data_IF_192348377674
#
_entry.id   IF_192348377674
#
_cell.length_a   1.000
_cell.length_b   1.000
_cell.length_c   1.000
_cell.angle_alpha   90.00
_cell.angle_beta   90.00
_cell.angle_gamma   90.00
#
_symmetry.space_group_name_H-M   'P 1'
#
loop_
_entity.id
_entity.type
_entity.pdbx_description
1 polymer ?
#
# COMPACT_ATOMS: atom_id res chain seq x y z
N UNK A 1 -6.51 -28.16 -33.32
CA UNK A 1 -7.88 -28.52 -33.77
C UNK A 1 -8.68 -27.54 -33.46
N UNK A 2 -8.93 -26.58 -33.57
CA UNK A 2 -10.42 -25.42 -33.22
C UNK A 2 -11.42 -25.38 -33.33
N UNK A 3 -11.78 -26.11 -33.59
CA UNK A 3 -13.43 -26.54 -34.09
C UNK A 3 -14.57 -25.64 -33.88
N UNK A 4 -14.19 -24.67 -32.33
CA UNK A 4 -14.93 -23.89 -32.04
C UNK A 4 -14.89 -22.39 -31.81
N UNK A 5 -13.92 -21.88 -32.91
CA UNK A 5 -14.36 -20.42 -33.05
C UNK A 5 -15.15 -20.08 -33.98
N UNK A 6 -16.20 -20.52 -33.77
CA UNK A 6 -17.52 -19.85 -34.96
C UNK A 6 -17.67 -18.39 -34.27
N UNK A 7 -17.25 -17.73 -35.32
CA UNK A 7 -17.26 -16.13 -35.27
C UNK A 7 -18.58 -15.69 -34.70
N UNK A 8 -18.54 -14.93 -33.47
CA UNK A 8 -19.95 -14.21 -32.99
C UNK A 8 -21.10 -14.22 -33.76
N UNK A 9 -21.22 -13.75 -35.18
CA UNK A 9 -21.83 -13.76 -36.34
C UNK A 9 -22.40 -14.83 -36.55
N UNK A 10 -22.28 -16.08 -36.34
CA UNK A 10 -22.91 -17.52 -37.11
C UNK A 10 -23.30 -18.33 -36.11
N UNK A 11 -23.28 -18.25 -34.43
CA UNK A 11 -23.38 -19.32 -33.18
C UNK A 11 -24.99 -19.06 -33.23
N UNK A 12 -25.84 -17.98 -33.72
CA UNK A 12 -27.48 -17.82 -33.62
C UNK A 12 -28.05 -18.99 -34.92
N UNK A 13 -27.33 -18.88 -36.13
CA UNK A 13 -27.60 -19.72 -37.24
C UNK A 13 -27.03 -20.92 -37.10
N UNK A 14 -26.15 -21.70 -35.84
CA UNK A 14 -25.55 -23.22 -35.17
C UNK A 14 -26.80 -24.15 -34.70
N UNK A 15 -26.47 -24.92 -34.50
CA UNK A 15 -27.24 -26.11 -34.23
C UNK A 15 -27.35 -25.74 -32.50
N UNK A 16 -28.75 -26.10 -32.38
CA UNK A 16 -29.25 -26.07 -30.58
C UNK A 16 -28.19 -26.34 -29.87
N UNK A 17 -26.94 -27.63 -30.28
CA UNK A 17 -25.88 -28.26 -29.28
C UNK A 17 -24.86 -27.40 -29.26
N UNK A 18 -24.33 -26.90 -30.56
CA UNK A 18 -23.35 -25.70 -30.81
C UNK A 18 -23.66 -24.71 -29.64
N UNK A 19 -24.88 -23.94 -29.39
CA UNK A 19 -25.51 -22.70 -29.19
C UNK A 19 -25.31 -22.95 -27.59
N UNK A 20 -25.75 -24.19 -27.37
CA UNK A 20 -25.25 -24.70 -25.92
C UNK A 20 -24.08 -24.91 -25.39
N UNK A 21 -23.12 -25.42 -26.22
CA UNK A 21 -21.88 -25.45 -26.07
C UNK A 21 -20.99 -24.14 -26.09
N UNK A 22 -21.51 -23.20 -26.67
CA UNK A 22 -21.05 -22.00 -26.53
C UNK A 22 -21.38 -21.08 -25.35
N UNK A 23 -23.04 -21.46 -24.93
CA UNK A 23 -23.25 -20.54 -23.54
C UNK A 23 -22.52 -21.46 -22.17
N UNK A 24 -22.19 -22.56 -22.18
CA UNK A 24 -21.43 -23.14 -21.29
C UNK A 24 -20.00 -22.94 -20.68
N UNK A 25 -19.63 -22.73 -22.10
CA UNK A 25 -17.87 -22.57 -22.71
C UNK A 25 -17.57 -20.77 -22.47
N UNK A 26 -18.22 -20.11 -22.92
CA UNK A 26 -17.84 -18.59 -23.26
C UNK A 26 -19.36 -17.83 -22.31
N UNK A 27 -19.92 -17.82 -21.90
CA UNK A 27 -21.26 -17.14 -21.15
C UNK A 27 -20.39 -15.91 -20.28
N UNK A 28 -19.14 -16.29 -19.36
CA UNK A 28 -18.16 -15.54 -18.60
C UNK A 28 -17.86 -14.28 -20.00
N UNK A 29 -17.61 -14.00 -20.45
CA UNK A 29 -17.27 -13.07 -21.40
C UNK A 29 -18.36 -12.54 -21.77
N UNK A 30 -19.78 -12.74 -22.00
CA UNK A 30 -20.09 -11.76 -22.19
C UNK A 30 -21.37 -11.30 -20.92
N UNK A 31 -21.99 -10.04 -21.31
CA UNK A 31 -23.14 -9.52 -20.63
C UNK A 31 -24.45 -10.27 -20.86
N UNK A 32 -25.14 -10.41 -20.21
CA UNK A 32 -26.77 -10.83 -20.43
C UNK A 32 -27.48 -9.98 -21.49
N UNK A 33 -27.40 -8.95 -22.39
CA UNK A 33 -28.07 -8.65 -23.14
C UNK A 33 -27.51 -9.41 -24.15
N UNK A 34 -25.72 -9.03 -24.46
CA UNK A 34 -25.60 -10.06 -25.41
C UNK A 34 -25.71 -10.84 -25.84
N UNK A 35 -25.44 -11.83 -24.63
CA UNK A 35 -26.19 -13.14 -25.07
C UNK A 35 -27.57 -13.52 -25.48
N UNK A 36 -28.33 -12.81 -24.87
CA UNK A 36 -30.29 -12.73 -25.30
C UNK A 36 -29.76 -12.18 -27.02
N UNK A 37 -29.01 -11.35 -27.69
CA UNK A 37 -28.55 -11.40 -28.87
C UNK A 37 -28.35 -12.10 -29.30
N UNK A 38 -27.51 -12.99 -28.84
CA UNK A 38 -26.12 -14.25 -29.84
C UNK A 38 -27.30 -15.16 -29.58
N UNK A 39 -28.37 -15.66 -28.50
CA UNK A 39 -29.14 -16.84 -28.38
C UNK A 39 -30.22 -16.41 -27.67
N UNK A 40 -31.02 -15.84 -29.06
CA UNK A 40 -32.48 -15.58 -28.94
C UNK A 40 -33.43 -16.68 -28.77
N UNK A 41 -33.03 -17.73 -28.41
CA UNK A 41 -33.80 -18.91 -28.23
C UNK A 41 -34.19 -19.21 -27.01
N UNK A 42 -36.13 -19.01 -26.49
CA UNK A 42 -36.58 -18.99 -25.08
C UNK A 42 -35.72 -20.42 -24.27
N UNK A 43 -35.40 -21.10 -24.84
CA UNK A 43 -34.63 -22.46 -23.99
C UNK A 43 -33.22 -21.65 -23.21
N UNK A 44 -32.96 -21.05 -23.63
CA UNK A 44 -31.45 -19.82 -23.38
C UNK A 44 -31.75 -19.28 -22.39
N UNK A 45 -32.99 -18.20 -21.77
CA UNK A 45 -33.55 -17.45 -21.55
C UNK A 45 -33.50 -17.80 -19.33
N UNK A 46 -33.68 -18.96 -19.26
CA UNK A 46 -33.34 -19.22 -18.19
C UNK A 46 -32.14 -19.41 -17.27
N UNK A 47 -30.93 -19.86 -18.48
CA UNK A 47 -29.65 -20.48 -18.24
C UNK A 47 -28.93 -18.61 -18.24
N UNK A 48 -29.10 -17.83 -19.05
CA UNK A 48 -28.88 -16.66 -18.86
C UNK A 48 -29.21 -15.53 -17.87
N UNK A 49 -30.77 -15.73 -17.72
CA UNK A 49 -31.12 -15.57 -16.41
C UNK A 49 -30.18 -15.41 -14.85
N UNK A 50 -30.08 -17.00 -14.76
CA UNK A 50 -29.23 -17.59 -13.84
C UNK A 50 -28.11 -16.60 -13.55
N UNK A 51 -26.98 -17.33 -14.97
CA UNK A 51 -25.78 -16.50 -14.92
C UNK A 51 -25.34 -15.23 -14.88
N UNK A 52 -26.36 -14.33 -15.22
CA UNK A 52 -26.96 -12.74 -14.28
C UNK A 52 -27.02 -12.78 -12.70
N UNK A 53 -27.81 -13.34 -12.18
CA UNK A 53 -27.94 -13.64 -11.00
C UNK A 53 -26.94 -14.33 -10.10
N UNK A 54 -25.95 -15.05 -10.79
CA UNK A 54 -24.89 -15.82 -9.90
C UNK A 54 -23.81 -14.22 -10.56
N UNK A 55 -23.45 -13.78 -11.57
CA UNK A 55 -22.60 -12.66 -11.66
C UNK A 55 -22.69 -11.47 -10.43
N UNK A 56 -23.94 -10.74 -10.58
CA UNK A 56 -24.57 -9.82 -10.04
C UNK A 56 -23.80 -10.06 -8.00
N UNK A 57 -24.50 -11.32 -7.80
CA UNK A 57 -23.83 -11.72 -6.34
C UNK A 57 -22.36 -12.25 -6.45
N UNK A 58 -21.55 -12.46 -7.55
CA UNK A 58 -20.26 -12.62 -7.37
C UNK A 58 -19.72 -11.18 -7.12
N UNK A 59 -19.90 -10.29 -8.01
CA UNK A 59 -19.83 -8.79 -8.15
C UNK A 59 -20.01 -7.86 -6.66
N UNK A 60 -20.73 -8.16 -6.84
CA UNK A 60 -21.41 -7.79 -4.97
C UNK A 60 -20.38 -7.99 -3.64
N UNK A 61 -20.25 -9.81 -3.94
CA UNK A 61 -18.94 -10.15 -3.04
C UNK A 61 -17.76 -9.63 -3.21
N UNK A 62 -17.02 -8.98 -4.43
CA UNK A 62 -15.94 -9.08 -4.99
C UNK A 62 -15.93 -7.83 -4.25
N UNK A 63 -16.72 -7.08 -4.62
CA UNK A 63 -16.97 -5.52 -4.30
C UNK A 63 -16.74 -4.99 -2.86
N UNK A 64 -17.46 -5.88 -2.18
CA UNK A 64 -17.25 -6.12 -0.37
C UNK A 64 -16.10 -6.56 -0.04
N UNK A 65 -15.44 -7.61 -0.36
CA UNK A 65 -14.09 -8.02 -0.32
C UNK A 65 -13.43 -7.13 -0.38
N UNK A 66 -12.93 -6.20 -1.56
CA UNK A 66 -12.36 -5.67 -2.07
C UNK A 66 -12.18 -4.08 -0.74
N UNK A 67 -13.53 -3.38 -0.71
CA UNK A 67 -13.42 -2.36 0.73
C UNK A 67 -13.20 -2.53 1.88
N UNK A 68 -13.14 -4.17 2.05
CA UNK A 68 -12.75 -4.67 3.45
C UNK A 68 -11.19 -4.67 3.25
N UNK A 69 -10.60 -5.32 2.02
CA UNK A 69 -9.36 -5.32 2.54
C UNK A 69 -8.68 -3.70 2.31
N UNK A 70 -9.52 -3.05 1.40
CA UNK A 70 -8.70 -1.47 0.84
C UNK A 70 -9.12 -0.87 2.43
N UNK A 71 -9.86 -0.63 3.37
CA UNK A 71 -9.32 -0.40 4.80
C UNK A 71 -8.91 -1.49 5.73
N UNK A 72 -8.39 -2.43 5.95
CA UNK A 72 -7.40 -3.25 6.29
C UNK A 72 -6.05 -2.39 6.23
N UNK A 73 -5.89 -2.54 4.29
CA UNK A 73 -4.55 -1.58 4.22
C UNK A 73 -4.40 -0.43 4.37
N UNK A 74 -5.38 0.29 4.56
CA UNK A 74 -5.00 1.83 4.85
C UNK A 74 -5.13 2.13 6.63
N UNK A 75 -5.58 0.65 7.18
CA UNK A 75 -5.25 0.56 9.12
C UNK A 75 -3.95 0.45 9.30
N UNK A 76 -3.65 -0.64 8.32
CA UNK A 76 -1.60 -1.03 8.48
C UNK A 76 -1.01 0.35 8.25
N UNK A 77 -1.70 0.61 7.15
CA UNK A 77 -0.32 2.18 6.65
C UNK A 77 -0.91 2.84 7.56
N UNK A 78 -1.29 3.63 8.00
CA UNK A 78 -1.28 4.07 9.14
C UNK A 78 -0.81 4.06 10.63
N UNK A 79 -0.93 2.75 11.30
CA UNK A 79 -0.31 1.81 11.97
C UNK A 79 1.33 1.95 12.20
N UNK A 80 1.67 1.32 10.64
CA UNK A 80 2.87 1.39 10.39
C UNK A 80 3.75 2.79 10.41
N UNK A 81 2.97 3.97 9.80
CA UNK A 81 3.99 5.42 9.97
C UNK A 81 3.72 6.06 11.66
N UNK A 82 2.68 5.17 12.43
CA UNK A 82 2.76 5.63 13.85
C UNK A 82 3.84 4.99 14.41
N UNK A 83 4.07 3.72 14.20
CA UNK A 83 5.23 2.67 14.65
C UNK A 83 6.52 3.78 14.46
N UNK A 84 6.92 3.89 12.74
CA UNK A 84 8.55 4.62 12.66
C UNK A 84 8.50 5.43 13.16
N UNK A 85 7.38 6.58 12.95
CA UNK A 85 8.29 8.07 13.61
C UNK A 85 7.50 7.99 15.16
N UNK A 86 7.63 6.88 15.56
CA UNK A 86 7.86 7.19 17.47
C UNK A 86 8.79 6.19 17.12
N UNK A 87 9.42 5.15 16.71
CA UNK A 87 10.75 5.08 16.74
C UNK A 87 12.03 5.97 16.32
N UNK A 88 11.68 6.54 15.26
CA UNK A 88 12.39 7.46 14.73
C UNK A 88 12.63 8.68 16.03
N UNK A 89 11.53 9.08 16.25
CA UNK A 89 11.45 10.09 17.22
C UNK A 89 12.22 9.70 18.42
N UNK A 90 12.23 8.17 18.83
CA UNK A 90 13.43 7.79 19.89
C UNK A 90 14.56 7.81 19.95
N UNK A 91 14.42 7.36 18.52
CA UNK A 91 16.09 7.43 18.23
C UNK A 91 16.82 8.71 17.95
N UNK A 92 16.60 9.55 17.44
CA UNK A 92 17.13 10.74 17.12
C UNK A 92 16.91 11.95 18.88
N UNK A 93 15.90 11.66 19.27
CA UNK A 93 15.95 11.97 20.77
C UNK A 93 17.20 11.19 22.09
N UNK A 94 17.66 10.46 21.50
CA UNK A 94 18.43 9.32 22.54
C UNK A 94 19.95 9.52 21.72
N UNK A 95 20.04 10.31 20.53
CA UNK A 95 21.06 10.72 19.83
C UNK A 95 21.29 12.14 20.40
N UNK A 96 20.54 12.74 20.20
CA UNK A 96 20.49 14.52 20.71
C UNK A 96 20.98 14.03 22.50
N UNK A 97 20.23 13.56 22.95
CA UNK A 97 20.72 13.68 24.63
C UNK A 97 22.37 13.09 24.41
N UNK A 98 22.69 12.12 24.05
CA UNK A 98 24.16 11.62 24.12
C UNK A 98 25.45 12.59 23.57
N UNK A 99 24.25 13.45 22.18
CA UNK A 99 25.77 14.67 21.91
C UNK A 99 25.32 15.52 23.11
N UNK A 100 24.53 16.46 23.13
CA UNK A 100 24.50 17.27 24.55
C UNK A 100 25.05 17.06 25.66
N UNK A 101 24.93 15.58 25.99
CA UNK A 101 26.12 15.19 27.43
C UNK A 101 27.64 15.41 27.21
N UNK A 102 27.89 14.73 25.89
CA UNK A 102 29.39 15.05 25.38
C UNK A 102 29.64 16.39 25.29
N UNK A 103 28.63 17.33 24.70
CA UNK A 103 29.22 18.66 24.63
C UNK A 103 29.48 19.20 25.40
N UNK A 104 28.28 19.27 26.65
CA UNK A 104 28.74 19.69 27.79
C UNK A 104 29.92 19.32 29.08
N UNK A 105 30.24 18.29 28.83
CA UNK A 105 31.46 17.52 28.90
C UNK A 105 32.94 18.30 28.53
N UNK A 106 32.78 18.66 27.47
CA UNK A 106 33.95 19.39 26.31
C UNK A 106 33.77 20.74 26.73
N UNK A 107 32.75 21.47 27.24
CA UNK A 107 32.45 22.92 27.69
C UNK A 107 33.06 22.86 29.18
N UNK A 108 33.09 22.10 29.98
CA UNK A 108 33.45 21.83 31.57
C UNK A 108 34.92 21.31 31.36
N UNK A 109 35.22 20.62 30.48
CA UNK A 109 36.98 20.28 30.23
C UNK A 109 37.46 21.59 29.87
N UNK A 110 37.03 22.10 28.80
CA UNK A 110 37.18 23.49 28.30
C UNK A 110 37.25 24.89 29.43
N UNK A 111 36.85 24.40 30.94
CA UNK A 111 36.64 25.38 31.28
C UNK A 111 35.75 26.58 31.63
N UNK A 112 34.74 26.30 30.66
CA UNK A 112 33.14 26.95 30.39
C UNK A 112 32.37 26.64 30.79
N UNK A 113 31.06 27.42 31.06
CA UNK A 113 29.91 27.02 31.69
C UNK A 113 29.26 25.93 30.95
N UNK A 114 28.67 24.77 31.06
CA UNK A 114 27.80 23.61 30.14
C UNK A 114 26.54 24.51 29.67
N UNK A 115 26.32 24.34 28.69
CA UNK A 115 25.12 24.86 28.11
C UNK A 115 23.94 24.14 28.56
N UNK A 116 22.70 24.11 28.55
CA UNK A 116 21.46 23.31 29.29
C UNK A 116 21.14 22.83 28.43
N UNK A 117 20.32 21.86 28.05
CA UNK A 117 19.70 20.79 27.85
C UNK A 117 18.80 21.72 26.67
N UNK A 118 17.77 22.25 27.53
CA UNK A 118 17.21 23.34 27.17
C UNK A 118 17.20 24.05 25.68
N UNK A 119 18.68 24.52 25.40
CA UNK A 119 19.57 25.03 24.47
C UNK A 119 19.91 24.68 23.59
N UNK A 120 19.89 23.20 23.65
CA UNK A 120 21.01 22.20 23.61
C UNK A 120 19.98 21.08 22.26
N UNK A 121 19.24 20.73 22.35
CA UNK A 121 18.39 19.89 22.37
C UNK A 121 17.43 20.31 20.86
N UNK A 122 17.26 21.60 21.12
CA UNK A 122 16.40 22.13 19.79
C UNK A 122 17.18 22.59 19.06
N UNK A 123 18.35 22.70 18.88
CA UNK A 123 19.33 22.54 17.85
C UNK A 123 19.22 21.62 16.91
N UNK A 124 19.04 20.58 17.04
CA UNK A 124 19.13 19.42 16.21
C UNK A 124 19.88 18.59 16.13
N UNK A 125 20.76 17.27 15.75
CA UNK A 125 21.64 16.23 15.17
C UNK A 125 22.71 17.20 14.76
N UNK A 126 22.77 17.68 13.44
CA UNK A 126 23.13 18.05 12.78
C UNK A 126 23.95 19.26 13.91
N UNK A 127 23.46 20.48 14.20
CA UNK A 127 24.13 21.65 15.03
C UNK A 127 25.40 21.23 16.01
N UNK A 128 23.79 19.92 16.55
CA UNK A 128 24.87 19.51 17.94
C UNK A 128 26.45 18.92 17.82
N UNK A 129 26.24 17.87 16.44
CA UNK A 129 27.89 16.91 16.08
C UNK A 129 28.89 18.21 15.36
N UNK A 130 28.12 19.42 14.32
CA UNK A 130 29.18 20.06 14.38
C UNK A 130 29.64 20.87 15.48
N UNK A 131 28.78 21.60 16.55
CA UNK A 131 29.39 21.93 17.72
C UNK A 131 30.68 21.00 18.45
N UNK A 132 29.94 19.90 18.32
CA UNK A 132 31.08 19.07 19.13
C UNK A 132 32.08 19.01 18.80
N UNK A 133 32.03 18.23 17.29
CA UNK A 133 33.56 18.52 16.38
C UNK A 133 34.31 19.57 16.84
N UNK A 134 34.20 21.30 16.51
CA UNK A 134 34.47 22.51 17.46
C UNK A 134 35.26 22.00 18.44
N UNK A 135 34.32 22.24 19.48
CA UNK A 135 34.83 21.89 20.50
C UNK A 135 35.97 20.96 20.94
N UNK A 136 35.93 19.52 20.23
CA UNK A 136 36.85 18.83 20.19
C UNK A 136 37.99 19.38 19.86
N UNK A 137 38.54 20.41 18.72
CA UNK A 137 39.38 21.02 18.28
C UNK A 137 40.05 21.55 18.69
N UNK A 138 38.99 22.58 19.69
CA UNK A 138 39.73 23.59 20.34
C UNK A 138 40.22 22.71 21.18
N UNK A 139 39.61 21.88 22.47
CA UNK A 139 40.54 20.83 23.70
C UNK A 139 41.93 20.80 22.91
N UNK A 140 41.93 19.86 21.61
CA UNK A 140 43.09 19.82 21.45
C UNK A 140 43.90 20.63 21.05
N UNK A 141 44.01 22.07 20.31
CA UNK A 141 44.99 22.74 20.20
C UNK A 141 45.53 23.76 21.58
N UNK A 142 44.73 23.54 22.79
CA UNK A 142 44.86 23.88 24.12
C UNK A 142 45.97 22.81 24.25
N UNK A 143 46.07 21.22 24.33
CA UNK A 143 47.10 20.57 25.02
C UNK A 143 48.37 20.39 24.06
N UNK A 144 48.81 20.96 22.79
CA UNK A 144 49.42 21.15 22.00
C UNK A 144 50.28 22.22 22.04
#
# INVERSE_FOLDING_TARGET
MTKYALAEQTISRASKLNQWVFLLLHAQDYDGEALRRLLPGIEFEPAISTIETISAKTEDKQMYDQREKAQRDYEWAISGAREEGREEGREEGREEGKLAGQIQLLEQLLGEAPTGDGELLPQGIDALTKRMSDLQKRLRDRES
#
